data_IF_961822287779
#
_entry.id   IF_961822287779
#
_cell.length_a   1.000
_cell.length_b   1.000
_cell.length_c   1.000
_cell.angle_alpha   90.00
_cell.angle_beta   90.00
_cell.angle_gamma   90.00
#
_symmetry.space_group_name_H-M   'P 1'
#
loop_
_entity.id
_entity.type
_entity.pdbx_description
1 polymer ?
#
# COMPACT_ATOMS: atom_id res chain seq x y z
N UNK A 1 -2.04 -11.22 28.53
CA UNK A 1 -2.72 -11.01 27.32
C UNK A 1 -2.60 -9.40 26.91
N UNK A 2 -1.16 -8.97 26.67
CA UNK A 2 -0.66 -8.04 26.16
C UNK A 2 0.42 -8.09 25.61
N UNK A 3 0.59 -9.08 25.06
CA UNK A 3 2.44 -9.86 24.83
C UNK A 3 1.81 -10.59 23.40
N UNK A 4 0.70 -10.20 22.19
CA UNK A 4 0.69 -10.62 21.00
C UNK A 4 0.37 -9.80 20.06
N UNK A 5 0.92 -8.44 20.03
CA UNK A 5 0.24 -7.66 18.63
C UNK A 5 1.79 -7.03 18.58
N UNK A 6 2.86 -8.05 18.43
CA UNK A 6 4.28 -7.63 18.11
C UNK A 6 4.59 -8.73 17.22
N UNK A 7 3.97 -9.87 16.76
CA UNK A 7 4.15 -11.16 15.68
C UNK A 7 5.33 -10.13 14.52
N UNK A 8 6.50 -9.68 14.75
CA UNK A 8 7.56 -10.18 13.63
C UNK A 8 7.52 -10.47 12.39
N UNK A 9 7.64 -9.42 11.65
CA UNK A 9 7.81 -10.02 10.38
C UNK A 9 9.11 -10.88 9.52
N UNK A 10 9.19 -11.66 10.70
CA UNK A 10 10.20 -12.44 10.68
C UNK A 10 10.21 -13.53 9.97
N UNK A 11 10.26 -13.90 8.61
CA UNK A 11 9.54 -15.49 8.15
C UNK A 11 9.75 -15.05 6.22
N UNK A 12 10.58 -14.66 5.94
CA UNK A 12 10.94 -14.92 4.96
C UNK A 12 12.82 -15.09 5.27
N UNK A 13 13.27 -16.18 4.98
CA UNK A 13 14.49 -16.71 5.34
C UNK A 13 15.24 -16.92 3.99
N UNK A 14 14.83 -15.68 3.63
CA UNK A 14 15.83 -15.49 2.13
C UNK A 14 17.84 -15.38 2.75
N UNK A 15 18.89 -16.49 2.79
CA UNK A 15 20.41 -15.63 3.01
C UNK A 15 20.16 -15.10 1.32
N UNK A 16 20.10 -14.05 1.20
CA UNK A 16 19.77 -13.33 -0.08
C UNK A 16 20.64 -12.39 0.05
N UNK A 17 21.54 -11.81 -0.80
CA UNK A 17 22.53 -10.60 -0.63
C UNK A 17 21.64 -9.13 -0.11
N UNK A 18 21.76 -9.02 1.31
CA UNK A 18 21.22 -7.78 1.74
C UNK A 18 22.49 -6.88 1.40
N UNK A 19 21.36 -5.74 0.14
CA UNK A 19 22.01 -4.71 -0.61
C UNK A 19 22.48 -3.61 1.20
N UNK A 20 23.66 -3.29 0.97
CA UNK A 20 24.45 -1.88 2.03
C UNK A 20 23.07 -0.54 1.17
N UNK A 21 22.20 -0.19 2.46
CA UNK A 21 21.65 0.88 2.14
C UNK A 21 22.36 1.86 2.54
N UNK A 22 22.55 3.36 1.75
CA UNK A 22 23.25 4.67 2.56
C UNK A 22 21.75 5.02 3.22
N UNK A 23 22.18 6.15 4.07
CA UNK A 23 21.63 6.65 4.38
C UNK A 23 20.71 7.91 3.44
N UNK A 24 21.65 8.44 2.90
CA UNK A 24 21.07 9.50 1.78
C UNK A 24 19.82 8.57 0.97
N UNK A 25 20.17 6.76 0.75
CA UNK A 25 18.83 6.07 0.03
C UNK A 25 17.84 6.00 0.66
N UNK A 26 18.04 6.25 1.88
CA UNK A 26 17.02 5.98 2.57
C UNK A 26 15.90 7.01 2.80
N UNK A 27 16.32 8.24 3.39
CA UNK A 27 15.93 9.78 3.78
C UNK A 27 15.26 9.74 2.21
N UNK A 28 15.62 9.43 1.03
CA UNK A 28 14.79 9.84 -0.12
C UNK A 28 13.66 9.06 -0.53
N UNK A 29 13.58 8.15 0.23
CA UNK A 29 12.21 7.41 -0.05
C UNK A 29 10.82 8.04 0.81
N UNK A 30 11.45 9.03 1.85
CA UNK A 30 10.12 9.96 2.07
C UNK A 30 9.47 11.15 1.32
N UNK A 31 8.26 10.52 1.29
CA UNK A 31 7.24 11.43 0.02
C UNK A 31 7.14 10.40 -1.05
N UNK A 32 8.25 8.94 -1.48
CA UNK A 32 7.96 8.36 -2.30
C UNK A 32 6.75 7.84 -2.43
N UNK A 33 5.75 7.70 -3.83
CA UNK A 33 4.97 6.72 -4.17
C UNK A 33 5.83 4.92 -4.50
N UNK A 34 4.94 4.20 -3.91
CA UNK A 34 5.86 2.93 -3.97
C UNK A 34 4.38 2.27 -4.07
N UNK A 35 5.13 0.79 -3.60
CA UNK A 35 3.58 -0.72 -3.75
C UNK A 35 4.36 -1.22 -2.30
N UNK A 36 3.22 -1.37 -1.49
CA UNK A 36 3.70 -1.98 -0.24
C UNK A 36 3.11 -3.15 0.09
N UNK A 37 3.34 -4.15 0.75
CA UNK A 37 2.64 -5.41 1.31
C UNK A 37 1.77 -4.83 2.48
N UNK A 38 0.26 -5.52 2.53
CA UNK A 38 -0.33 -5.32 3.52
C UNK A 38 -1.01 -6.54 3.75
N UNK A 39 -1.09 -7.34 4.91
CA UNK A 39 -1.50 -8.52 5.66
C UNK A 39 -2.52 -8.14 6.93
N UNK A 40 -3.79 -9.18 5.68
CA UNK A 40 -4.88 -9.24 6.66
C UNK A 40 -4.63 -9.89 7.40
N UNK A 41 -6.30 -9.70 8.65
CA UNK A 41 -6.55 -10.55 9.54
C UNK A 41 -6.37 -12.09 9.49
N UNK A 42 -6.85 -12.32 8.62
CA UNK A 42 -7.13 -14.38 8.19
C UNK A 42 -5.63 -14.69 7.28
N UNK A 43 -4.78 -13.37 7.48
CA UNK A 43 -3.04 -13.80 6.75
C UNK A 43 -2.96 -13.65 5.54
N UNK A 44 -3.95 -13.27 4.68
CA UNK A 44 -4.12 -12.59 3.04
C UNK A 44 -3.06 -11.53 3.17
N UNK A 45 -1.93 -11.89 1.82
CA UNK A 45 -1.11 -11.08 1.67
C UNK A 45 -1.34 -10.02 0.64
N UNK A 46 -1.24 -8.76 0.21
CA UNK A 46 -1.71 -8.13 -1.10
C UNK A 46 -0.86 -6.97 -0.95
N UNK A 47 -0.23 -6.65 -2.14
CA UNK A 47 0.67 -5.20 -2.75
C UNK A 47 -0.44 -4.25 -3.06
N UNK A 48 -0.25 -3.01 -1.99
CA UNK A 48 -1.19 -1.74 -2.53
C UNK A 48 -0.49 -0.45 -2.50
N UNK A 49 -1.12 0.40 -3.85
CA UNK A 49 -0.22 1.39 -3.93
C UNK A 49 -0.24 2.38 -2.48
N UNK A 50 0.74 2.80 -2.16
CA UNK A 50 1.01 4.01 -0.98
C UNK A 50 2.38 5.14 -0.80
N UNK A 51 2.19 5.54 -0.14
CA UNK A 51 3.00 6.53 0.07
C UNK A 51 4.13 6.99 1.25
N UNK A 52 5.52 6.84 1.58
CA UNK A 52 6.24 6.72 2.40
C UNK A 52 6.00 8.05 2.97
N UNK A 53 5.76 7.72 4.33
CA UNK A 53 5.78 9.24 5.09
C UNK A 53 6.61 9.06 5.94
N UNK A 54 6.97 7.88 6.55
CA UNK A 54 8.60 8.60 7.31
C UNK A 54 9.38 7.54 7.35
N UNK A 55 10.56 7.43 7.68
CA UNK A 55 12.01 6.67 7.16
C UNK A 55 12.09 6.46 8.93
N UNK A 56 12.72 4.90 8.99
CA UNK A 56 13.21 4.80 10.56
C UNK A 56 11.92 4.26 11.29
N UNK A 57 12.63 3.49 12.45
CA UNK A 57 11.78 2.92 13.46
C UNK A 57 10.72 3.73 13.86
N UNK A 58 9.42 3.82 14.03
CA UNK A 58 8.38 4.66 14.50
C UNK A 58 8.59 4.83 16.15
N UNK A 59 9.07 3.84 16.93
CA UNK A 59 9.01 3.79 18.30
C UNK A 59 10.93 4.39 18.40
N UNK A 60 11.55 4.14 17.51
CA UNK A 60 13.13 4.84 18.45
C UNK A 60 13.34 6.10 17.69
N UNK A 61 13.15 5.95 16.08
CA UNK A 61 13.71 6.96 15.42
C UNK A 61 14.71 6.97 15.03
N UNK A 62 15.52 5.51 15.20
CA UNK A 62 16.78 4.92 14.34
C UNK A 62 16.23 4.54 13.17
N UNK A 63 17.77 4.61 12.07
CA UNK A 63 17.56 4.11 11.30
C UNK A 63 18.79 3.08 11.14
N UNK A 64 18.32 1.37 10.60
CA UNK A 64 19.08 0.35 10.44
C UNK A 64 19.66 0.48 9.22
N UNK A 65 20.43 0.75 8.46
CA UNK A 65 20.72 0.30 7.68
C UNK A 65 21.12 -0.98 6.69
N UNK A 66 20.74 -1.91 7.46
CA UNK A 66 21.07 -3.04 7.06
C UNK A 66 19.45 -3.59 6.53
N UNK A 67 18.63 -3.16 7.49
CA UNK A 67 17.32 -3.53 7.24
C UNK A 67 16.55 -2.64 7.24
N UNK A 68 16.52 -1.28 6.64
CA UNK A 68 15.96 0.13 7.35
C UNK A 68 14.14 -0.15 6.86
N UNK A 69 13.89 0.61 7.68
CA UNK A 69 12.26 0.33 7.62
C UNK A 69 11.81 1.66 7.83
N UNK A 70 10.26 1.81 7.02
CA UNK A 70 9.68 2.57 6.40
C UNK A 70 8.13 2.50 6.77
N UNK A 71 7.41 3.84 7.11
CA UNK A 71 6.11 3.75 7.71
C UNK A 71 4.88 4.85 6.17
N UNK A 72 4.69 3.57 5.71
CA UNK A 72 3.69 3.75 4.61
C UNK A 72 2.28 4.09 4.95
N UNK A 73 1.72 4.95 4.28
CA UNK A 73 0.12 5.03 4.39
C UNK A 73 -0.17 4.78 2.63
N UNK A 74 -1.44 3.76 3.06
CA UNK A 74 -2.32 3.31 1.22
C UNK A 74 -2.60 4.60 0.68
N UNK A 75 -2.96 4.31 -0.58
CA UNK A 75 -3.53 5.62 -1.33
C UNK A 75 -4.99 5.66 -1.64
N UNK A 76 -5.55 4.01 -1.95
CA UNK A 76 -6.78 3.83 -1.65
C UNK A 76 -6.91 2.15 -0.71
N UNK A 77 -6.92 2.85 0.67
CA UNK A 77 -7.92 1.93 1.64
C UNK A 77 -8.69 1.34 1.42
N UNK A 78 -8.93 -0.29 1.03
CA UNK A 78 -9.70 -0.99 0.77
C UNK A 78 -10.39 -1.57 2.13
N UNK A 79 -9.99 -1.79 3.35
CA UNK A 79 -10.49 -1.94 4.80
C UNK A 79 -10.09 -0.67 5.75
N UNK A 80 -10.86 -0.96 7.04
CA UNK A 80 -10.42 0.17 8.32
C UNK A 80 -9.36 0.55 8.71
N UNK A 81 -8.79 -1.02 8.59
CA UNK A 81 -6.91 -0.96 9.16
C UNK A 81 -6.52 -0.13 8.04
N UNK A 82 -6.53 0.37 6.74
CA UNK A 82 -5.86 0.85 5.99
C UNK A 82 -6.24 2.49 6.05
N UNK A 83 -7.01 3.37 6.33
CA UNK A 83 -7.26 4.64 7.08
C UNK A 83 -6.64 5.25 7.20
N UNK A 84 -6.04 5.94 7.12
CA UNK A 84 -5.17 6.95 7.80
C UNK A 84 -6.02 7.34 8.89
N UNK A 85 -5.34 8.07 9.94
CA UNK A 85 -5.51 8.58 11.28
C UNK A 85 -5.72 10.22 11.10
N UNK A 86 -6.78 10.88 10.72
CA UNK A 86 -6.47 12.06 10.71
C UNK A 86 -6.03 12.97 11.65
N UNK A 87 -6.02 12.75 12.97
CA UNK A 87 -5.59 13.18 14.28
C UNK A 87 -4.19 12.91 14.22
N UNK A 88 -3.93 11.67 14.04
CA UNK A 88 -2.43 11.34 14.13
C UNK A 88 -1.68 11.83 13.01
N UNK A 89 -1.77 12.67 12.03
CA UNK A 89 -1.44 12.92 10.98
C UNK A 89 -1.39 14.56 11.35
N UNK A 90 -2.17 15.48 12.37
CA UNK A 90 -2.26 16.49 12.74
C UNK A 90 -1.63 16.83 14.25
N UNK A 91 -0.85 15.45 14.43
CA UNK A 91 0.39 15.68 15.65
C UNK A 91 -0.72 15.13 16.99
N UNK A 92 -2.29 15.11 16.88
CA UNK A 92 -3.26 15.41 18.27
C UNK A 92 -4.19 13.98 18.61
N UNK A 93 -3.77 12.87 17.92
CA UNK A 93 -4.09 11.43 18.02
C UNK A 93 -3.50 11.49 19.89
N UNK A 94 -4.21 10.91 20.68
CA UNK A 94 -4.18 10.52 21.71
C UNK A 94 -3.72 8.74 22.27
N UNK A 95 -4.29 8.32 21.25
CA UNK A 95 -4.07 6.78 21.14
C UNK A 95 -2.72 5.96 20.94
N UNK A 96 -2.09 5.32 21.62
CA UNK A 96 -1.03 4.50 21.03
C UNK A 96 -1.41 3.64 19.92
N UNK A 97 0.18 3.22 19.15
CA UNK A 97 -0.06 2.39 17.77
C UNK A 97 -0.77 1.12 18.75
N UNK A 98 -1.68 0.87 17.15
CA UNK A 98 -2.59 -0.46 17.83
C UNK A 98 -3.85 -0.26 18.64
N UNK A 99 -4.01 0.45 19.37
CA UNK A 99 -5.20 1.22 20.43
C UNK A 99 -6.05 1.94 19.57
N UNK A 100 -5.35 2.60 18.08
CA UNK A 100 -6.09 3.71 17.55
C UNK A 100 -7.03 3.15 15.85
N UNK A 101 -8.34 3.27 16.27
CA UNK A 101 -9.21 2.55 15.05
C UNK A 101 -8.57 2.87 13.86
N UNK A 102 -8.06 4.03 13.30
CA UNK A 102 -7.81 4.40 12.54
C UNK A 102 -6.14 3.99 12.34
N UNK A 103 -5.37 4.25 10.80
CA UNK A 103 -4.01 3.56 10.84
C UNK A 103 -3.22 5.00 10.83
N UNK A 104 -1.91 4.25 11.75
CA UNK A 104 -0.95 5.56 11.88
C UNK A 104 0.09 5.26 11.14
N UNK A 105 -0.29 4.32 9.96
CA UNK A 105 0.68 4.29 8.78
C UNK A 105 1.20 2.28 9.29
N UNK A 106 1.62 1.67 7.96
CA UNK A 106 2.38 0.52 8.36
C UNK A 106 3.72 0.45 7.87
N UNK A 107 4.25 -0.46 9.03
CA UNK A 107 6.01 -0.74 9.03
C UNK A 107 6.39 -1.59 7.93
N UNK A 108 7.43 -0.95 7.07
CA UNK A 108 7.77 -2.26 5.90
C UNK A 108 8.47 -2.22 6.03
N UNK A 109 9.74 -3.08 5.64
CA UNK A 109 11.06 -3.45 5.21
C UNK A 109 11.45 -2.88 3.96
N UNK A 110 12.34 -1.86 3.86
CA UNK A 110 12.85 -1.27 2.24
C UNK A 110 12.58 -2.25 1.02
N UNK A 111 13.31 -3.63 1.52
CA UNK A 111 13.23 -4.21 0.45
C UNK A 111 12.14 -4.82 0.30
N UNK A 112 11.30 -5.07 0.93
CA UNK A 112 9.58 -5.20 0.49
C UNK A 112 8.97 -4.49 -0.35
N UNK A 113 9.42 -3.01 -0.63
CA UNK A 113 8.87 -2.04 -1.50
C UNK A 113 8.76 -2.46 -2.98
N UNK A 114 7.80 -2.38 -3.69
CA UNK A 114 8.00 -2.71 -4.94
C UNK A 114 7.54 -0.99 -5.79
N UNK A 115 7.68 -0.72 -6.83
CA UNK A 115 7.54 -0.21 -7.73
C UNK A 115 6.03 0.41 -7.72
N UNK A 116 5.84 1.92 -7.60
CA UNK A 116 4.37 2.27 -7.91
C UNK A 116 3.53 2.08 -9.19
N UNK A 117 2.42 1.62 -9.21
CA UNK A 117 1.52 1.18 -10.06
C UNK A 117 0.97 2.22 -10.37
N UNK A 118 1.32 3.21 -11.38
CA UNK A 118 0.44 4.00 -11.76
C UNK A 118 -1.26 3.59 -12.64
N UNK A 119 -1.91 3.84 -11.91
CA UNK A 119 -3.45 3.36 -12.29
C UNK A 119 -3.24 3.84 -13.93
N UNK A 120 -3.49 2.85 -14.33
CA UNK A 120 -3.35 3.13 -16.24
C UNK A 120 -4.65 3.94 -16.45
N UNK A 121 -4.00 5.28 -17.06
CA UNK A 121 -4.82 5.94 -17.84
C UNK A 121 -6.21 5.72 -18.94
N UNK A 122 -6.12 4.02 -19.11
CA UNK A 122 -6.93 3.84 -20.08
C UNK A 122 -8.33 4.35 -19.79
N UNK A 123 -8.96 4.70 -21.09
CA UNK A 123 -10.75 4.90 -20.96
C UNK A 123 -11.36 4.09 -20.66
N UNK A 124 -12.08 4.44 -19.21
CA UNK A 124 -13.17 3.47 -18.70
C UNK A 124 -14.34 3.20 -19.04
N UNK A 125 -14.83 1.98 -19.32
CA UNK A 125 -15.44 1.14 -20.38
C UNK A 125 -16.55 0.59 -19.76
N UNK A 126 -17.56 -0.26 -20.33
CA UNK A 126 -18.33 -0.94 -19.82
C UNK A 126 -17.63 -2.24 -19.26
N UNK A 127 -17.89 -2.75 -18.20
CA UNK A 127 -17.06 -4.09 -18.14
C UNK A 127 -15.98 -3.77 -17.47
N UNK A 128 -15.43 -2.70 -17.10
CA UNK A 128 -14.28 -2.29 -16.51
C UNK A 128 -14.09 -2.35 -15.08
N UNK A 129 -12.89 -3.28 -14.49
CA UNK A 129 -12.90 -3.23 -13.02
C UNK A 129 -12.66 -2.23 -12.54
N UNK A 130 -13.20 -1.77 -11.44
CA UNK A 130 -12.71 -0.50 -11.31
C UNK A 130 -12.43 -0.40 -9.67
N UNK A 131 -11.73 0.38 -8.52
CA UNK A 131 -11.85 0.72 -7.32
C UNK A 131 -12.54 2.36 -7.45
N UNK A 132 -13.22 2.67 -6.54
CA UNK A 132 -14.07 3.50 -6.54
C UNK A 132 -14.51 3.92 -4.89
N UNK A 133 -14.34 5.06 -4.62
CA UNK A 133 -14.83 5.79 -3.28
C UNK A 133 -16.51 5.84 -3.34
N UNK A 134 -17.21 5.73 -2.61
CA UNK A 134 -18.32 5.03 -2.02
C UNK A 134 -18.81 6.01 -0.42
N UNK A 135 -19.67 6.70 -0.29
CA UNK A 135 -20.14 6.96 1.03
C UNK A 135 -20.93 5.95 1.21
N UNK A 136 -20.84 4.62 1.83
CA UNK A 136 -21.25 3.65 2.22
C UNK A 136 -21.60 4.02 3.72
N UNK A 137 -23.50 4.18 3.64
CA UNK A 137 -23.98 4.68 4.93
C UNK A 137 -23.30 3.42 6.22
N UNK A 138 -22.78 4.20 7.63
CA UNK A 138 -22.01 3.18 8.90
C UNK A 138 -23.33 2.24 8.36
N UNK A 139 -23.06 0.93 8.37
CA UNK A 139 -23.42 -0.17 9.48
C UNK A 139 -24.62 -0.03 10.12
N UNK A 140 -25.74 -0.14 10.52
CA UNK A 140 -26.85 -0.34 11.31
C UNK A 140 -26.66 -0.16 12.69
N UNK A 141 -25.66 -1.20 13.14
CA UNK A 141 -25.04 -1.29 14.13
C UNK A 141 -24.22 -0.44 15.32
N UNK A 142 -24.07 0.85 14.16
CA UNK A 142 -23.72 2.25 14.60
C UNK A 142 -24.21 3.03 14.89
N UNK A 143 -25.99 3.11 14.19
CA UNK A 143 -26.95 4.60 14.59
C UNK A 143 -27.79 4.53 15.63
N UNK A 144 -26.83 3.64 16.73
CA UNK A 144 -27.46 3.82 17.93
C UNK A 144 -27.26 4.77 19.09
N UNK A 145 -26.14 5.94 18.67
CA UNK A 145 -25.93 6.97 19.47
C UNK A 145 -26.19 8.26 18.22
N UNK A 146 -27.13 8.38 18.96
CA UNK A 146 -28.29 9.88 18.64
C UNK A 146 -27.36 11.24 19.13
N UNK A 147 -26.31 11.15 19.35
CA UNK A 147 -25.26 12.25 19.57
C UNK A 147 -24.22 12.40 18.99
N UNK A 148 -23.56 11.74 17.92
CA UNK A 148 -22.58 11.72 17.08
C UNK A 148 -22.86 11.87 15.50
N UNK A 149 -23.58 12.38 14.82
CA UNK A 149 -24.40 13.13 13.56
C UNK A 149 -23.21 14.04 12.80
N UNK A 150 -22.43 14.89 13.61
CA UNK A 150 -20.76 15.20 12.54
C UNK A 150 -19.81 14.62 12.75
N UNK A 151 -19.53 14.22 11.70
CA UNK A 151 -18.17 14.50 11.00
C UNK A 151 -17.15 13.42 11.18
N UNK A 152 -18.09 11.60 11.81
CA UNK A 152 -17.55 10.52 11.01
C UNK A 152 -18.44 9.95 10.09
N UNK A 153 -17.93 10.57 8.74
CA UNK A 153 -18.35 10.22 7.63
C UNK A 153 -17.13 9.05 7.37
N UNK A 154 -17.35 7.66 7.29
CA UNK A 154 -16.48 6.66 6.99
C UNK A 154 -16.03 7.35 5.34
N UNK A 155 -15.90 8.57 4.62
CA UNK A 155 -15.58 8.99 3.49
C UNK A 155 -14.12 8.27 3.75
N UNK A 156 -13.26 7.67 3.01
CA UNK A 156 -12.32 6.73 2.47
C UNK A 156 -11.90 5.66 1.52
N UNK A 157 -12.95 5.04 2.25
CA UNK A 157 -12.82 3.26 1.50
C UNK A 157 -13.10 3.95 0.41
N UNK A 158 -12.46 2.41 -0.31
CA UNK A 158 -12.63 2.36 -1.45
C UNK A 158 -12.79 0.64 -1.82
N UNK A 159 -13.79 0.82 -2.63
CA UNK A 159 -14.85 -0.67 -2.80
C UNK A 159 -14.74 -0.86 -4.70
N UNK A 160 -14.22 -2.81 -4.50
CA UNK A 160 -14.02 -2.97 -5.78
C UNK A 160 -15.43 -2.86 -6.59
N UNK A 161 -15.59 -2.93 -7.83
CA UNK A 161 -16.29 -2.65 -8.67
C UNK A 161 -16.79 -2.85 -10.42
N UNK A 162 -17.57 -3.21 -10.97
CA UNK A 162 -17.56 -3.46 -12.49
C UNK A 162 -18.12 -2.18 -13.24
N UNK A 163 -17.96 -1.67 -14.33
CA UNK A 163 -18.53 -0.34 -14.49
C UNK A 163 -19.67 -0.94 -15.67
N UNK A 164 -20.82 -0.54 -15.65
CA UNK A 164 -22.11 -1.05 -16.06
C UNK A 164 -21.97 -0.19 -17.55
N UNK A 165 -21.95 0.92 -16.99
CA UNK A 165 -22.20 2.24 -18.41
C UNK A 165 -21.29 3.60 -17.80
N UNK A 166 -21.21 4.40 -19.03
CA UNK A 166 -20.43 5.37 -18.70
C UNK A 166 -21.16 6.52 -19.50
N UNK A 167 -21.38 7.78 -18.99
CA UNK A 167 -22.07 9.21 -19.06
C UNK A 167 -20.92 10.07 -19.58
N UNK A 168 -20.15 9.89 -20.60
CA UNK A 168 -19.19 10.67 -20.83
C UNK A 168 -19.47 12.30 -21.19
N UNK A 169 -20.83 12.52 -21.32
CA UNK A 169 -21.09 13.58 -21.14
C UNK A 169 -21.18 14.36 -19.97
N UNK A 170 -20.92 13.86 -18.93
CA UNK A 170 -20.95 14.05 -18.01
C UNK A 170 -19.83 13.56 -17.08
N UNK A 171 -18.91 13.07 -17.42
CA UNK A 171 -17.89 12.67 -16.81
C UNK A 171 -17.83 12.02 -15.88
N UNK A 172 -18.99 10.85 -15.51
CA UNK A 172 -19.20 10.17 -14.74
C UNK A 172 -19.41 8.48 -15.22
N UNK A 173 -19.15 7.75 -14.13
CA UNK A 173 -19.43 6.42 -14.58
C UNK A 173 -20.24 5.68 -13.51
N UNK A 174 -21.34 4.92 -14.14
CA UNK A 174 -21.97 3.81 -13.56
C UNK A 174 -21.28 2.75 -12.52
N UNK A 175 -21.13 2.62 -11.42
CA UNK A 175 -20.50 1.42 -10.98
C UNK A 175 -20.87 0.44 -10.05
N UNK A 176 -21.85 -0.64 -10.33
CA UNK A 176 -21.75 -2.12 -9.91
C UNK A 176 -20.79 -2.51 -8.36
N UNK A 177 -21.11 -1.87 -7.68
CA UNK A 177 -20.01 -2.45 -6.15
C UNK A 177 -20.29 -3.72 -5.87
N UNK A 178 -18.77 -4.55 -5.41
CA UNK A 178 -18.74 -5.61 -5.53
C UNK A 178 -19.28 -5.79 -3.94
N UNK A 179 -19.16 -5.18 -2.85
CA UNK A 179 -19.59 -5.17 -1.66
C UNK A 179 -20.84 -4.77 -0.89
N UNK A 180 -21.75 -4.22 -1.94
CA UNK A 180 -22.80 -3.70 -1.37
C UNK A 180 -24.03 -4.09 -2.31
N UNK A 181 -23.43 -4.04 -3.51
CA UNK A 181 -24.18 -4.96 -4.95
C UNK A 181 -25.24 -3.24 -5.06
N UNK A 182 -24.87 -2.75 -4.66
CA UNK A 182 -25.62 -1.05 -5.28
C UNK A 182 -24.52 -0.20 -6.47
N UNK A 183 -25.31 -0.22 -7.18
CA UNK A 183 -25.40 0.92 -8.40
C UNK A 183 -24.50 2.40 -8.11
N UNK A 184 -23.91 2.83 -8.42
CA UNK A 184 -23.18 3.98 -7.50
C UNK A 184 -22.55 4.87 -8.79
N UNK A 185 -22.84 6.34 -8.43
CA UNK A 185 -22.11 6.83 -9.63
C UNK A 185 -20.98 7.84 -9.36
N UNK A 186 -20.03 7.36 -10.01
CA UNK A 186 -18.39 7.96 -9.54
C UNK A 186 -17.71 9.10 -10.82
N UNK A 187 -17.27 9.76 -10.56
CA UNK A 187 -16.57 10.78 -11.28
C UNK A 187 -16.01 9.49 -11.83
N UNK A 188 -15.81 9.72 -13.19
CA UNK A 188 -14.48 8.92 -13.87
C UNK A 188 -12.77 9.50 -13.04
N UNK A 189 -12.77 10.11 -12.85
CA UNK A 189 -10.91 10.43 -12.60
C UNK A 189 -10.69 10.22 -10.95
N UNK A 190 -12.23 9.90 -10.42
CA UNK A 190 -12.11 9.03 -9.10
C UNK A 190 -11.89 7.20 -8.78
N UNK A 191 -12.04 7.19 -10.08
CA UNK A 191 -11.70 5.01 -10.57
C UNK A 191 -10.54 5.06 -10.74
N UNK A 192 -10.24 4.25 -9.98
CA UNK A 192 -9.20 3.53 -10.53
C UNK A 192 -9.04 2.26 -10.60
N UNK A 193 -8.67 1.63 -11.93
CA UNK A 193 -8.64 0.40 -12.46
C UNK A 193 -7.57 -0.47 -12.27
N UNK A 194 -8.40 -1.63 -11.95
CA UNK A 194 -7.54 -2.77 -11.88
C UNK A 194 -7.17 -3.82 -12.86
N UNK A 195 -6.21 -4.02 -12.84
CA UNK A 195 -5.54 -4.98 -13.71
C UNK A 195 -5.83 -5.86 -13.25
N UNK A 196 -6.32 -7.40 -14.31
CA UNK A 196 -6.33 -8.40 -14.38
C UNK A 196 -5.43 -9.33 -14.00
N UNK A 197 -4.60 -8.69 -13.80
CA UNK A 197 -3.11 -9.33 -12.99
C UNK A 197 -3.26 -9.93 -11.94
N UNK A 198 -3.54 -11.42 -11.73
CA UNK A 198 -3.30 -12.45 -10.88
C UNK A 198 -2.15 -12.47 -10.09
N UNK A 199 -2.14 -11.99 -8.92
CA UNK A 199 -0.82 -11.52 -7.88
C UNK A 199 -1.39 -13.01 -6.68
N UNK A 200 -1.48 -13.83 -7.82
CA UNK A 200 -1.44 -15.50 -7.19
C UNK A 200 -0.34 -16.01 -7.08
N UNK A 201 0.51 -15.66 -6.36
CA UNK A 201 2.14 -16.07 -6.42
C UNK A 201 2.05 -17.76 -6.27
N UNK A 202 2.60 -17.98 -7.72
CA UNK A 202 2.28 -19.45 -7.43
C UNK A 202 3.21 -20.50 -6.44
N UNK A 203 2.74 -20.87 -5.60
CA UNK A 203 3.32 -21.69 -4.80
C UNK A 203 4.00 -23.06 -5.48
N UNK A 204 5.82 -22.79 -6.06
CA UNK A 204 6.04 -23.85 -6.32
C UNK A 204 6.41 -24.99 -5.83
N UNK A 205 5.59 -26.33 -5.68
CA UNK A 205 6.04 -27.19 -4.86
C UNK A 205 7.21 -27.73 -4.91
N UNK A 206 7.91 -27.84 -3.75
CA UNK A 206 9.11 -28.97 -3.83
C UNK A 206 9.46 -30.14 -4.04
N UNK A 207 9.48 -30.01 -5.84
CA UNK A 207 9.96 -31.58 -6.17
C UNK A 207 11.56 -31.77 -5.41
N UNK A 208 11.56 -33.36 -4.85
CA UNK A 208 12.44 -33.17 -4.53
C UNK A 208 13.59 -33.99 -5.37
N UNK A 209 14.65 -34.00 -5.76
CA UNK A 209 15.59 -34.50 -6.51
C UNK A 209 17.03 -35.38 -5.73
N UNK A 210 16.69 -36.64 -6.42
CA UNK A 210 18.07 -37.62 -6.71
C UNK A 210 17.93 -38.81 -7.30
N UNK A 211 18.83 -39.50 -7.75
CA UNK A 211 19.91 -39.12 -8.14
C UNK A 211 19.71 -39.87 -9.88
N UNK A 212 20.59 -39.33 -10.48
CA UNK A 212 22.07 -40.02 -11.44
C UNK A 212 22.57 -39.15 -11.94
N UNK A 213 23.84 -39.22 -11.71
CA UNK A 213 25.17 -38.34 -12.11
C UNK A 213 25.95 -38.54 -13.77
N UNK A 214 26.01 -37.11 -14.18
CA UNK A 214 26.94 -37.28 -14.68
C UNK A 214 27.72 -36.01 -15.89
N UNK A 215 28.78 -35.54 -15.71
CA UNK A 215 29.71 -34.78 -16.55
C UNK A 215 29.26 -33.02 -15.83
N UNK A 216 30.15 -32.48 -15.41
CA UNK A 216 30.60 -31.25 -15.59
C UNK A 216 31.45 -30.34 -16.28
N UNK A 217 30.46 -29.17 -17.07
CA UNK A 217 31.18 -28.18 -16.90
C UNK A 217 31.55 -26.65 -16.43
N UNK A 218 32.47 -25.98 -16.81
CA UNK A 218 32.09 -24.88 -15.53
C UNK A 218 31.19 -23.40 -15.66
N UNK A 219 30.29 -22.89 -15.32
CA UNK A 219 29.35 -21.71 -15.47
C UNK A 219 30.47 -20.64 -15.73
N UNK A 220 29.65 -19.65 -16.49
CA UNK A 220 30.11 -17.92 -16.74
C UNK A 220 28.74 -17.41 -16.52
N UNK A 221 29.08 -16.48 -15.82
CA UNK A 221 27.75 -15.63 -15.34
C UNK A 221 27.10 -14.77 -15.82
N UNK A 222 26.17 -14.52 -15.43
CA UNK A 222 24.88 -13.54 -16.21
C UNK A 222 23.35 -13.60 -15.23
N UNK A 223 23.36 -13.74 -13.78
CA UNK A 223 22.48 -13.62 -12.72
C UNK A 223 22.53 -11.83 -12.30
N UNK A 224 23.80 -11.18 -12.25
CA UNK A 224 23.79 -9.89 -11.65
C UNK A 224 22.47 -8.54 -12.08
N UNK A 225 22.16 -9.17 -13.77
CA UNK A 225 21.36 -7.83 -14.45
C UNK A 225 19.83 -8.18 -13.55
N UNK A 226 18.94 -9.12 -13.15
CA UNK A 226 18.19 -9.38 -12.97
C UNK A 226 17.40 -8.37 -11.08
N UNK A 227 18.32 -8.69 -10.23
CA UNK A 227 17.80 -8.19 -8.78
C UNK A 227 18.35 -6.50 -9.01
N UNK A 228 19.41 -6.18 -9.91
CA UNK A 228 19.75 -4.84 -9.86
C UNK A 228 18.81 -3.81 -10.59
N UNK A 229 17.81 -4.87 -11.61
CA UNK A 229 16.83 -4.16 -12.27
C UNK A 229 15.68 -3.45 -11.42
N UNK A 230 15.38 -4.44 -10.55
CA UNK A 230 14.32 -4.34 -9.84
C UNK A 230 14.51 -3.25 -8.68
N UNK A 231 15.27 -2.75 -8.50
CA UNK A 231 15.72 -1.38 -7.24
C UNK A 231 15.75 -0.33 -8.12
N UNK A 232 16.42 -0.10 -9.13
CA UNK A 232 16.77 1.12 -9.80
C UNK A 232 15.73 2.18 -9.38
N UNK A 233 14.20 1.66 -9.84
CA UNK A 233 13.12 2.81 -9.73
C UNK A 233 13.27 3.85 -8.07
N UNK A 234 13.81 2.91 -6.68
CA UNK A 234 13.53 3.57 -5.79
C UNK A 234 15.18 4.63 -5.96
N UNK A 235 15.35 5.16 -6.97
CA UNK A 235 16.67 5.48 -7.13
C UNK A 235 15.92 7.22 -8.08
N UNK A 236 15.09 6.84 -8.70
CA UNK A 236 14.49 8.35 -9.25
C UNK A 236 13.27 8.39 -9.23
N UNK A 237 13.19 10.02 -8.63
CA UNK A 237 11.78 10.76 -8.13
C UNK A 237 10.86 10.26 -9.65
N UNK A 238 9.57 10.08 -9.19
CA UNK A 238 8.61 10.67 -10.16
C UNK A 238 8.45 12.00 -10.14
N UNK A 239 8.70 12.22 -10.98
CA UNK A 239 8.82 13.99 -11.42
C UNK A 239 7.66 15.15 -10.81
N UNK A 240 6.71 14.41 -10.07
CA UNK A 240 5.36 15.52 -9.50
C UNK A 240 5.51 15.81 -8.41
N UNK A 241 6.26 15.84 -7.24
CA UNK A 241 6.11 16.10 -6.13
C UNK A 241 7.61 16.98 -5.60
N UNK A 242 7.84 17.55 -6.31
CA UNK A 242 10.09 18.66 -6.11
C UNK A 242 8.63 19.60 -4.95
N UNK A 243 7.74 19.80 -3.81
CA UNK A 243 7.74 20.49 -3.00
C UNK A 243 8.05 19.64 -1.59
N UNK A 244 9.01 20.02 -1.03
CA UNK A 244 9.21 19.73 0.25
C UNK A 244 7.97 19.77 0.73
N UNK A 245 7.75 18.46 1.99
CA UNK A 245 6.71 18.72 2.83
C UNK A 245 7.32 19.29 4.16
N UNK A 246 6.91 20.61 4.28
CA UNK A 246 7.26 21.22 5.83
C UNK A 246 7.83 22.81 5.16
N UNK A 247 7.63 23.04 4.08
CA UNK A 247 7.58 24.46 4.19
C UNK A 247 6.79 25.57 4.15
N UNK A 248 5.52 25.02 4.93
CA UNK A 248 4.96 25.90 5.96
C UNK A 248 4.78 26.14 7.19
N UNK A 249 6.01 25.50 7.59
CA UNK A 249 6.60 25.96 8.79
C UNK A 249 7.09 27.61 9.04
N UNK A 250 7.89 28.09 7.91
CA UNK A 250 8.30 29.33 7.75
C UNK A 250 7.37 30.44 7.77
N UNK A 251 5.59 30.36 8.07
CA UNK A 251 4.92 31.60 7.73
C UNK A 251 4.18 31.82 9.01
N UNK A 252 4.54 31.23 10.35
CA UNK A 252 3.42 31.62 11.95
C UNK A 252 4.84 31.81 12.76
N UNK A 253 4.86 33.22 12.91
CA UNK A 253 5.63 33.91 13.90
C UNK A 253 4.66 34.49 14.75
#
# INVERSE_FOLDING_TARGET
IAELLQQRNTSSGHAGFVKAWTAEEVQRLEGAEVRAPFTELWGGHSYHNAIVMSVGSPSTGELDLSCPEVVVLFREPTCPAMLPCKFFLSGSCHYMDGSCQYSHGSIVLVQDLRPYTVPESCDVSSGSRVLCQHETQPPPSQLNSSRRRSNNKQAGLWHQGTVEDVLAAQDLASVMCSVCKVVIQCEIRNLVMLSDDHDTEKSEELGSPAPEASVVQPLDSSSDAAVAQQQHWLLAPSQQTTGKLGQWEKHTK
#
